data_IF_701088810079
#
_entry.id   IF_701088810079
#
_cell.length_a   1.000
_cell.length_b   1.000
_cell.length_c   1.000
_cell.angle_alpha   90.00
_cell.angle_beta   90.00
_cell.angle_gamma   90.00
#
_symmetry.space_group_name_H-M   'P 1'
#
loop_
_entity.id
_entity.type
_entity.pdbx_description
1 polymer ?
#
# COMPACT_ATOMS: atom_id res chain seq x y z
N UNK A 1 15.16 0.50 -38.36
CA UNK A 1 15.28 -0.72 -36.99
C UNK A 1 13.84 -0.25 -36.77
N UNK A 2 13.06 -0.99 -36.76
CA UNK A 2 11.47 -0.58 -36.10
C UNK A 2 12.02 -1.43 -35.22
N UNK A 3 11.45 -0.64 -33.47
CA UNK A 3 11.54 -0.72 -32.31
C UNK A 3 10.29 -1.53 -32.38
N UNK A 4 9.78 -2.68 -31.64
CA UNK A 4 8.88 -3.84 -31.69
C UNK A 4 8.24 -3.24 -30.19
N UNK A 5 7.73 -2.35 -30.28
CA UNK A 5 6.59 -1.87 -29.05
C UNK A 5 6.05 -3.40 -28.40
N UNK A 6 6.81 -3.44 -27.37
CA UNK A 6 6.94 -4.68 -26.35
C UNK A 6 5.35 -5.09 -26.22
N UNK A 7 4.77 -6.33 -26.18
CA UNK A 7 3.16 -6.81 -25.89
C UNK A 7 3.29 -7.43 -24.76
N UNK A 8 2.51 -7.13 -23.65
CA UNK A 8 1.94 -7.96 -23.06
C UNK A 8 0.96 -8.58 -23.00
N UNK A 9 1.18 -10.40 -23.52
CA UNK A 9 -0.13 -11.12 -22.38
C UNK A 9 -0.12 -11.44 -21.51
N UNK A 10 -1.26 -12.32 -21.56
CA UNK A 10 -1.88 -12.94 -20.05
C UNK A 10 -1.12 -14.29 -20.23
N UNK A 11 -1.09 -14.89 -19.09
CA UNK A 11 0.00 -16.15 -18.99
C UNK A 11 -0.77 -16.87 -18.40
N UNK A 12 -1.34 -16.55 -17.35
CA UNK A 12 -1.85 -17.19 -16.11
C UNK A 12 -3.36 -16.86 -15.43
N UNK A 13 -4.19 -17.28 -15.00
CA UNK A 13 -5.17 -17.05 -14.05
C UNK A 13 -4.92 -17.62 -12.58
N UNK A 14 -4.48 -16.44 -11.34
CA UNK A 14 -3.97 -17.09 -10.08
C UNK A 14 -5.33 -16.94 -9.08
N UNK A 15 -5.37 -17.41 -7.92
CA UNK A 15 -7.04 -17.75 -7.49
C UNK A 15 -6.22 -16.84 -6.14
N UNK A 16 -6.66 -15.66 -5.87
CA UNK A 16 -6.24 -14.69 -4.73
C UNK A 16 -7.37 -15.34 -3.37
N UNK A 17 -6.37 -15.60 -2.20
CA UNK A 17 -7.10 -15.93 -0.92
C UNK A 17 -7.86 -14.78 -0.29
N UNK A 18 -7.92 -13.80 -0.68
CA UNK A 18 -8.73 -12.60 -0.22
C UNK A 18 -9.99 -11.87 -1.10
N UNK A 19 -10.80 -11.66 -0.19
CA UNK A 19 -12.47 -11.28 -1.35
C UNK A 19 -11.96 -9.97 -1.15
N UNK A 20 -12.64 -9.74 -2.83
CA UNK A 20 -12.92 -8.43 -3.29
C UNK A 20 -11.67 -7.73 -3.19
N UNK A 21 -10.35 -8.37 -3.59
CA UNK A 21 -9.22 -7.60 -3.93
C UNK A 21 -8.87 -6.43 -4.08
N UNK A 22 -8.56 -5.30 -4.04
CA UNK A 22 -8.47 -4.32 -4.06
C UNK A 22 -6.67 -3.73 -4.00
N UNK A 23 -5.82 -4.18 -3.43
CA UNK A 23 -4.97 -3.92 -3.47
C UNK A 23 -3.74 -4.67 -3.69
N UNK A 24 -2.51 -4.56 -4.27
CA UNK A 24 -1.58 -5.39 -4.55
C UNK A 24 -0.08 -4.73 -4.06
N UNK A 25 0.92 -4.96 -3.42
CA UNK A 25 2.31 -4.51 -3.45
C UNK A 25 3.33 -5.47 -3.73
N UNK A 26 4.54 -5.05 -3.66
CA UNK A 26 5.45 -6.55 -4.23
C UNK A 26 6.52 -5.87 -2.97
N UNK A 27 7.31 -6.28 -2.33
CA UNK A 27 8.50 -6.33 -1.73
C UNK A 27 9.69 -7.06 -1.73
N UNK A 28 10.59 -7.18 -1.81
CA UNK A 28 12.00 -7.76 -1.90
C UNK A 28 12.24 -8.07 -0.73
N UNK A 29 12.99 -9.40 -0.41
CA UNK A 29 12.97 -9.92 0.28
C UNK A 29 14.58 -10.88 0.17
N UNK A 30 15.61 -11.15 1.07
CA UNK A 30 16.64 -11.81 1.06
C UNK A 30 16.18 -13.38 0.26
N UNK A 31 15.01 -13.96 0.46
CA UNK A 31 14.76 -15.17 0.14
C UNK A 31 14.10 -14.97 -1.82
N UNK A 32 13.38 -13.68 -1.96
CA UNK A 32 12.98 -13.56 -3.24
C UNK A 32 11.94 -12.40 -3.13
N UNK A 33 11.13 -11.99 -4.24
CA UNK A 33 9.84 -11.06 -3.98
C UNK A 33 8.88 -12.12 -3.31
N UNK A 34 8.25 -11.42 -2.98
CA UNK A 34 6.95 -11.46 -2.04
C UNK A 34 5.32 -10.42 -2.60
N UNK A 35 4.51 -11.46 -3.29
CA UNK A 35 3.40 -9.70 -3.72
C UNK A 35 2.46 -10.61 -2.50
N UNK A 36 2.06 -9.08 -1.92
CA UNK A 36 0.92 -8.98 -0.80
C UNK A 36 -0.42 -8.89 -1.92
N UNK A 37 -1.26 -9.13 -1.01
CA UNK A 37 -2.47 -8.84 -1.72
C UNK A 37 -3.39 -8.29 -0.25
N UNK A 38 -4.24 -7.47 -0.60
CA UNK A 38 -5.63 -7.03 0.11
C UNK A 38 -7.00 -6.93 -0.48
N UNK A 39 -7.45 -6.95 0.30
CA UNK A 39 -9.33 -7.17 0.07
C UNK A 39 -10.35 -6.32 1.19
N UNK A 40 -11.11 -5.88 0.97
CA UNK A 40 -11.83 -4.80 1.22
C UNK A 40 -12.54 -5.22 2.46
N UNK A 41 -13.04 -6.57 2.34
CA UNK A 41 -14.58 -6.82 3.18
C UNK A 41 -12.90 -7.57 4.25
N UNK A 42 -11.64 -8.02 4.54
CA UNK A 42 -11.62 -8.33 5.74
C UNK A 42 -9.80 -7.70 6.15
N UNK A 43 -9.46 -7.87 7.28
CA UNK A 43 -8.39 -7.38 7.60
C UNK A 43 -6.98 -8.67 6.97
N UNK A 44 -7.17 -9.38 5.96
CA UNK A 44 -6.33 -9.80 6.09
C UNK A 44 -5.10 -9.62 4.70
N UNK A 45 -4.03 -9.82 5.00
CA UNK A 45 -2.86 -9.78 3.80
C UNK A 45 -2.41 -11.25 3.40
N UNK A 46 -2.91 -11.41 2.19
CA UNK A 46 -2.09 -12.62 1.26
C UNK A 46 -0.84 -12.34 1.07
N UNK A 47 0.12 -13.43 1.26
CA UNK A 47 1.45 -13.23 1.02
C UNK A 47 1.96 -14.27 -0.05
N UNK A 48 2.35 -14.28 -0.85
CA UNK A 48 3.22 -15.24 -1.82
C UNK A 48 4.73 -15.19 -1.97
N UNK A 49 5.45 -16.09 -1.67
CA UNK A 49 6.83 -15.86 -2.60
C UNK A 49 6.25 -15.96 -3.95
N UNK A 50 7.71 -14.97 -4.54
CA UNK A 50 7.82 -15.40 -6.51
C UNK A 50 9.14 -15.72 -6.19
N UNK A 51 9.17 -17.60 -6.65
CA UNK A 51 10.44 -18.31 -6.73
C UNK A 51 11.19 -17.31 -7.34
N UNK A 52 12.65 -18.09 -7.77
CA UNK A 52 13.60 -17.80 -9.07
C UNK A 52 13.20 -17.91 -10.49
N UNK A 53 12.17 -18.60 -10.91
CA UNK A 53 11.68 -18.40 -12.09
C UNK A 53 10.29 -18.13 -12.64
N UNK A 54 9.52 -17.64 -10.96
CA UNK A 54 8.41 -17.01 -11.39
C UNK A 54 7.60 -17.60 -11.06
N UNK A 55 7.44 -18.61 -10.79
CA UNK A 55 7.06 -19.62 -9.82
C UNK A 55 6.41 -18.87 -8.51
N UNK A 56 4.96 -18.98 -8.17
CA UNK A 56 4.19 -18.67 -6.97
C UNK A 56 4.15 -20.24 -6.30
N UNK A 57 4.41 -19.45 -4.42
CA UNK A 57 4.65 -20.48 -3.57
C UNK A 57 2.76 -20.90 -3.13
N UNK A 58 2.91 -21.36 -2.20
CA UNK A 58 1.52 -21.28 -1.60
C UNK A 58 1.24 -20.15 -0.96
N UNK A 59 -0.29 -19.22 -1.21
CA UNK A 59 -0.61 -18.46 -0.32
C UNK A 59 -0.36 -18.07 1.44
N UNK A 60 0.09 -17.58 1.95
CA UNK A 60 -0.22 -17.01 3.56
C UNK A 60 -0.57 -16.36 3.62
N UNK A 61 -2.09 -16.54 4.54
CA UNK A 61 -2.54 -15.12 5.13
C UNK A 61 -2.28 -15.13 6.44
N UNK A 62 -2.04 -13.62 6.68
CA UNK A 62 -1.84 -12.87 7.78
C UNK A 62 -3.27 -12.07 7.90
N UNK A 63 -3.55 -12.11 9.24
CA UNK A 63 -4.48 -11.59 9.98
C UNK A 63 -3.95 -10.51 10.73
N UNK A 64 -4.66 -9.32 9.94
CA UNK A 64 -3.77 -7.91 10.82
C UNK A 64 -4.78 -7.89 12.01
N UNK A 65 -6.14 -7.96 12.27
CA UNK A 65 -6.74 -8.08 12.89
C UNK A 65 -5.96 -8.41 14.77
N UNK A 66 -5.25 -9.67 14.36
CA UNK A 66 -4.98 -9.92 15.47
C UNK A 66 -3.45 -9.52 15.88
N UNK A 67 -2.71 -8.44 14.99
CA UNK A 67 -2.00 -7.81 15.98
C UNK A 67 -1.79 -7.29 16.66
N UNK A 68 -0.98 -6.63 18.38
CA UNK A 68 -1.22 -6.48 19.36
C UNK A 68 -1.21 -4.27 19.06
N UNK A 69 -2.18 -3.57 19.45
CA UNK A 69 -2.54 -2.52 19.09
C UNK A 69 -3.47 -2.15 17.92
N UNK A 70 -4.16 -2.87 17.26
CA UNK A 70 -4.60 -3.10 15.76
C UNK A 70 -5.64 -2.58 16.51
N UNK A 71 -6.15 -1.13 15.37
CA UNK A 71 -7.90 -0.01 15.73
C UNK A 71 -8.91 -0.52 15.70
N UNK A 72 -8.64 -1.47 14.56
CA UNK A 72 -9.84 -1.92 13.83
C UNK A 72 -10.72 -3.48 14.27
N UNK A 73 -11.96 -3.23 14.35
CA UNK A 73 -12.54 -4.76 14.32
C UNK A 73 -12.19 -6.10 13.33
N UNK A 74 -12.07 -7.07 13.42
CA UNK A 74 -12.33 -8.12 12.26
C UNK A 74 -14.19 -7.78 11.83
N UNK A 75 -13.52 -7.75 10.07
CA UNK A 75 -14.75 -7.60 9.51
C UNK A 75 -14.60 -7.01 8.19
N UNK A 76 -15.11 -5.80 7.86
CA UNK A 76 -15.18 -5.22 6.82
C UNK A 76 -14.39 -3.94 6.62
N UNK A 77 -13.35 -4.29 6.52
CA UNK A 77 -11.78 -3.52 6.75
C UNK A 77 -11.68 -2.69 5.28
N UNK A 78 -12.74 -2.37 4.39
CA UNK A 78 -12.31 -1.57 3.87
C UNK A 78 -11.06 -0.64 3.01
N UNK A 79 -10.56 -1.52 3.27
CA UNK A 79 -8.76 -1.48 2.74
C UNK A 79 -8.97 -1.40 1.21
N UNK A 80 -8.12 -0.04 1.15
CA UNK A 80 -8.32 0.14 -0.68
C UNK A 80 -6.79 0.29 -1.69
N UNK A 81 -5.81 0.11 -0.19
CA UNK A 81 -4.68 -0.02 -0.99
C UNK A 81 -3.55 -0.51 -0.22
N UNK A 82 -2.44 -0.82 -0.34
CA UNK A 82 -1.00 -1.39 0.19
C UNK A 82 -0.01 -1.59 -0.62
N UNK A 83 1.02 -0.73 0.42
CA UNK A 83 2.18 -0.34 0.24
C UNK A 83 3.54 -1.29 1.09
N UNK A 84 4.55 -1.65 0.70
CA UNK A 84 5.48 -2.69 1.30
C UNK A 84 7.06 -1.70 1.32
N UNK A 85 7.26 -1.36 2.17
CA UNK A 85 8.59 -0.81 2.18
C UNK A 85 9.88 -2.10 1.50
N UNK A 86 11.21 -1.92 1.52
CA UNK A 86 12.25 -2.72 1.09
C UNK A 86 12.74 -3.92 2.61
N UNK A 87 12.13 -3.64 3.76
CA UNK A 87 12.21 -4.49 4.53
C UNK A 87 10.81 -5.17 5.27
N UNK A 88 10.30 -5.17 6.27
CA UNK A 88 9.21 -5.65 7.30
C UNK A 88 8.16 -4.80 7.30
N UNK A 89 7.89 -3.32 6.81
CA UNK A 89 7.03 -2.86 7.03
C UNK A 89 6.18 -2.84 5.90
N UNK A 90 4.48 -3.25 6.32
CA UNK A 90 3.42 -3.03 5.44
C UNK A 90 2.64 -1.70 5.63
N UNK A 91 2.13 -1.07 5.06
CA UNK A 91 1.02 0.04 5.09
C UNK A 91 0.01 -0.76 4.77
N UNK A 92 -1.41 -0.48 5.06
CA UNK A 92 -2.67 -0.73 4.66
C UNK A 92 -3.62 0.91 4.70
N UNK A 93 -4.04 1.14 3.69
CA UNK A 93 -4.79 2.40 4.01
C UNK A 93 -6.23 2.45 4.20
N UNK A 94 -6.91 2.77 4.34
CA UNK A 94 -8.38 2.45 4.87
C UNK A 94 -9.31 3.72 4.23
N UNK A 95 -10.09 3.69 3.55
CA UNK A 95 -10.98 4.98 2.74
C UNK A 95 -11.73 5.97 3.83
N UNK A 96 -12.45 5.61 4.71
CA UNK A 96 -13.03 6.12 5.54
C UNK A 96 -13.54 5.02 7.15
N UNK A 97 -12.47 6.37 8.03
CA UNK A 97 -11.79 7.52 7.74
C UNK A 97 -10.53 7.23 7.20
N UNK A 98 -9.76 8.09 6.70
CA UNK A 98 -8.71 8.00 5.97
C UNK A 98 -7.55 7.74 6.81
N UNK A 99 -7.60 6.67 6.71
CA UNK A 99 -6.39 5.97 7.79
C UNK A 99 -5.57 4.96 6.73
N UNK A 100 -4.00 5.46 7.45
CA UNK A 100 -3.16 4.15 6.85
C UNK A 100 -2.40 3.80 7.96
N UNK A 101 -3.26 2.45 8.40
CA UNK A 101 -2.08 1.54 9.08
C UNK A 101 -0.56 0.77 8.80
N UNK A 102 0.49 1.20 9.32
CA UNK A 102 1.79 0.71 9.43
C UNK A 102 1.67 -0.30 9.97
N UNK A 103 1.89 -1.57 9.80
CA UNK A 103 2.35 -2.99 10.74
C UNK A 103 4.20 -3.55 10.29
N UNK A 104 4.87 -4.08 11.27
CA UNK A 104 5.85 -4.57 11.19
C UNK A 104 5.33 -5.93 10.72
N UNK A 105 5.81 -6.73 9.73
CA UNK A 105 5.54 -8.23 9.70
C UNK A 105 6.65 -9.04 10.90
N UNK A 106 7.43 -8.63 10.81
CA UNK A 106 8.80 -9.01 11.76
C UNK A 106 9.29 -8.46 12.35
N UNK A 107 9.04 -7.99 13.97
CA UNK A 107 7.92 -8.97 14.64
C UNK A 107 6.68 -8.29 14.23
N UNK A 108 5.88 -9.25 14.58
CA UNK A 108 4.53 -8.91 13.99
C UNK A 108 3.66 -7.49 15.09
N UNK A 109 3.67 -6.31 14.48
CA UNK A 109 2.95 -5.49 15.91
C UNK A 109 2.72 -4.45 14.65
N UNK A 110 1.65 -3.74 15.01
CA UNK A 110 0.89 -2.11 14.79
C UNK A 110 2.18 -1.23 15.30
N UNK A 111 2.90 -0.50 14.27
CA UNK A 111 3.86 0.45 14.08
C UNK A 111 3.14 2.18 14.33
N UNK A 112 2.33 2.33 13.66
CA UNK A 112 1.68 3.50 13.58
C UNK A 112 0.43 3.47 12.78
N UNK A 113 -0.33 4.70 13.26
CA UNK A 113 -2.12 4.57 12.88
C UNK A 113 -1.55 6.68 12.35
N UNK A 114 -1.90 6.30 10.94
CA UNK A 114 -1.49 7.49 10.22
C UNK A 114 -2.60 8.30 9.80
N UNK A 115 -3.52 9.23 10.42
CA UNK A 115 -4.80 10.43 10.05
C UNK A 115 -4.39 10.97 8.80
N UNK A 116 -5.06 10.90 7.37
CA UNK A 116 -4.65 11.28 6.56
C UNK A 116 -5.66 12.59 6.51
N UNK A 117 -4.91 13.93 6.67
CA UNK A 117 -5.75 15.30 6.85
C UNK A 117 -5.13 15.91 6.00
N UNK A 118 -6.38 16.97 4.96
CA UNK A 118 -5.46 17.84 4.41
C UNK A 118 -5.79 19.06 5.32
N UNK A 119 -4.10 19.80 5.36
CA UNK A 119 -3.93 21.39 6.52
C UNK A 119 -4.92 22.12 5.80
N UNK A 120 -5.94 22.83 6.88
CA UNK A 120 -6.51 24.00 6.92
C UNK A 120 -6.52 25.16 5.56
N UNK A 121 -6.95 25.48 4.84
CA UNK A 121 -6.73 26.58 3.90
C UNK A 121 -5.60 25.88 2.91
N UNK A 122 -6.01 24.74 2.50
CA UNK A 122 -4.74 24.08 1.62
C UNK A 122 -5.72 23.82 0.60
N UNK A 123 -5.10 24.16 -0.87
CA UNK A 123 -5.70 23.38 -1.83
C UNK A 123 -6.73 22.07 -2.08
N UNK A 124 -6.09 21.51 -0.57
CA UNK A 124 -7.06 19.78 -0.62
C UNK A 124 -7.96 20.62 0.73
N UNK A 125 -7.99 21.52 1.07
CA UNK A 125 -9.21 21.64 2.33
C UNK A 125 -10.39 21.86 1.68
N UNK A 126 -11.20 20.98 1.67
CA UNK A 126 -12.69 20.51 1.34
C UNK A 126 -12.77 19.45 0.24
N UNK A 127 -11.71 19.28 0.04
CA UNK A 127 -11.98 18.52 -1.24
C UNK A 127 -10.71 16.74 -1.43
N UNK A 128 -10.77 16.78 0.22
CA UNK A 128 -10.25 15.45 0.71
C UNK A 128 -11.55 14.95 1.77
N UNK A 129 -12.36 15.74 1.82
CA UNK A 129 -13.64 15.35 2.52
C UNK A 129 -14.74 14.54 1.85
N UNK A 130 -14.35 14.20 0.61
CA UNK A 130 -15.94 12.93 -0.01
C UNK A 130 -14.92 12.06 0.53
N UNK A 131 -15.93 11.20 1.19
CA UNK A 131 -15.32 9.62 1.85
C UNK A 131 -15.25 8.53 0.39
N UNK A 132 -16.03 9.08 -0.47
CA UNK A 132 -15.74 8.17 -1.67
C UNK A 132 -15.01 8.16 -2.61
N UNK A 133 -13.96 9.11 -2.25
CA UNK A 133 -12.97 9.16 -3.63
C UNK A 133 -11.17 9.33 -2.66
N UNK A 134 -11.38 9.02 -1.82
CA UNK A 134 -10.07 8.68 -0.76
C UNK A 134 -9.04 7.64 -1.15
N UNK A 135 -8.27 8.08 -1.87
CA UNK A 135 -6.95 7.08 -1.52
C UNK A 135 -7.15 5.39 -2.05
N UNK A 136 -6.60 5.58 -3.45
CA UNK A 136 -6.84 4.29 -4.60
C UNK A 136 -5.38 3.64 -4.40
N UNK A 137 -4.68 4.23 -4.39
CA UNK A 137 -3.45 3.99 -4.58
C UNK A 137 -2.47 4.25 -3.47
N UNK A 138 -1.34 3.70 -2.69
CA UNK A 138 -0.39 3.76 -1.78
C UNK A 138 0.98 3.42 -1.85
N UNK A 139 1.99 4.84 -2.19
CA UNK A 139 3.43 4.22 -1.85
C UNK A 139 3.93 4.76 -0.90
N UNK A 140 5.45 4.18 -0.07
CA UNK A 140 5.95 5.11 1.03
C UNK A 140 7.00 5.83 -0.13
N UNK A 141 7.47 6.45 0.45
CA UNK A 141 8.57 7.68 0.02
C UNK A 141 9.20 7.51 1.04
N UNK A 142 10.92 7.95 0.87
CA UNK A 142 11.73 7.74 1.82
C UNK A 142 11.84 9.32 2.89
N UNK A 143 12.17 8.67 4.46
CA UNK A 143 12.03 9.97 4.95
C UNK A 143 10.24 9.66 5.65
N UNK A 144 9.82 8.83 5.57
CA UNK A 144 8.69 8.33 6.41
C UNK A 144 7.62 9.37 5.63
N UNK A 145 7.47 9.49 4.26
CA UNK A 145 6.47 9.92 3.84
C UNK A 145 5.64 8.95 2.91
N UNK A 146 4.04 9.59 2.48
CA UNK A 146 3.71 8.58 1.94
C UNK A 146 2.91 9.04 0.67
N UNK A 147 3.10 8.41 -0.77
CA UNK A 147 2.24 9.18 -1.86
C UNK A 147 1.03 8.38 -1.80
N UNK A 148 0.23 9.04 -2.40
CA UNK A 148 -1.80 8.51 -1.73
C UNK A 148 -2.17 9.22 -3.49
N UNK A 149 -2.71 8.39 -3.93
CA UNK A 149 -3.64 8.29 -5.43
C UNK A 149 -4.76 8.57 -5.34
N UNK A 150 -5.75 9.53 -5.16
CA UNK A 150 -6.95 9.80 -5.26
C UNK A 150 -7.68 9.95 -6.35
N UNK A 151 -8.49 9.25 -6.69
CA UNK A 151 -9.63 8.59 -7.65
C UNK A 151 -10.28 9.73 -8.24
N UNK A 152 -11.45 10.47 -7.24
CA UNK A 152 -12.18 11.85 -7.88
C UNK A 152 -11.87 12.98 -7.70
N UNK A 153 -12.64 13.43 -7.79
CA UNK A 153 -12.48 15.03 -8.02
C UNK A 153 -11.79 15.78 -6.73
N UNK A 154 -10.78 16.45 -7.08
CA UNK A 154 -9.79 16.28 -8.33
C UNK A 154 -8.47 15.19 -7.87
N UNK A 155 -8.91 14.37 -9.19
CA UNK A 155 -7.68 12.83 -9.48
C UNK A 155 -6.00 13.71 -9.37
N UNK A 156 -5.70 13.12 -8.29
CA UNK A 156 -4.31 13.51 -8.15
C UNK A 156 -3.69 13.08 -7.43
N UNK A 157 -2.26 13.20 -7.06
CA UNK A 157 -1.11 12.35 -6.23
C UNK A 157 -0.92 13.54 -4.82
N UNK A 158 -1.31 12.96 -4.01
CA UNK A 158 -1.29 13.64 -2.89
C UNK A 158 0.17 13.04 -2.02
N UNK A 159 1.16 13.90 -1.49
CA UNK A 159 2.05 13.70 -0.59
C UNK A 159 1.88 14.11 0.52
N UNK A 160 1.79 13.14 1.66
CA UNK A 160 1.44 13.30 3.01
C UNK A 160 2.84 13.17 3.80
N UNK A 161 3.66 13.86 4.63
CA UNK A 161 4.97 13.76 5.53
C UNK A 161 4.55 14.07 7.06
N UNK A 162 5.80 14.00 7.68
CA UNK A 162 5.68 14.46 9.12
C UNK A 162 5.07 15.48 8.96
N UNK A 163 4.44 15.90 10.63
CA UNK A 163 4.31 17.02 10.88
C UNK A 163 4.96 18.22 11.11
N UNK A 164 4.90 19.07 10.06
CA UNK A 164 6.15 20.39 9.98
C UNK A 164 7.07 19.89 8.52
N UNK A 165 7.01 19.01 8.18
CA UNK A 165 7.96 18.81 7.12
C UNK A 165 7.10 19.33 5.73
N UNK A 166 7.60 20.40 5.27
CA UNK A 166 7.85 20.94 3.72
C UNK A 166 7.70 19.47 2.25
N UNK A 167 6.65 19.94 1.86
CA UNK A 167 6.47 19.06 0.71
C UNK A 167 7.88 18.90 -0.40
N UNK A 168 8.08 17.94 -0.44
CA UNK A 168 9.27 17.94 -1.68
C UNK A 168 9.38 18.08 -2.65
N UNK A 169 7.95 17.38 -3.13
CA UNK A 169 7.66 16.92 -4.54
C UNK A 169 8.21 15.39 -5.01
N UNK A 170 7.83 14.97 -6.36
CA UNK A 170 8.30 13.77 -6.32
C UNK A 170 9.48 13.26 -6.95
N UNK A 171 10.67 12.97 -6.81
CA UNK A 171 12.08 12.96 -7.85
C UNK A 171 12.27 11.22 -7.75
N UNK A 172 12.85 10.46 -8.70
CA UNK A 172 13.01 9.12 -8.79
C UNK A 172 14.08 8.74 -7.24
N UNK A 173 14.64 9.90 -6.51
CA UNK A 173 15.43 9.43 -5.61
C UNK A 173 14.32 9.31 -4.50
N UNK A 174 12.84 9.53 -4.71
CA UNK A 174 11.75 9.65 -2.84
C UNK A 174 11.87 8.00 -3.10
N UNK A 175 11.49 7.03 -4.57
CA UNK A 175 10.98 5.79 -4.55
C UNK A 175 12.02 4.95 -3.41
N UNK A 176 11.37 3.89 -2.89
CA UNK A 176 11.72 2.89 -1.44
C UNK A 176 12.43 1.88 -3.17
N UNK A 177 13.70 2.30 -3.85
CA UNK A 177 14.34 1.07 -4.55
C UNK A 177 15.05 -0.01 -3.67
N UNK A 178 15.56 -1.27 -3.90
CA UNK A 178 16.21 -1.70 -3.27
C UNK A 178 17.59 -1.09 -2.89
N UNK A 179 18.29 -1.00 -1.53
CA UNK A 179 18.91 -0.03 -1.56
C UNK A 179 19.60 -0.86 -2.09
N UNK A 180 21.02 0.15 -3.16
CA UNK A 180 22.54 -0.56 -3.52
C UNK A 180 23.63 -0.29 -2.05
N UNK A 181 23.76 -1.80 -1.79
CA UNK A 181 24.51 -2.12 -0.63
C UNK A 181 25.95 -1.92 -1.50
#
# INVERSE_FOLDING_TARGET
>A
MSEKTPRLVRSELIDLPVVEASGVAVRQTERGAVVLVIGDRTAEVGACLIGARGELDDWTLIDLATLPGWPLPSGDSQFEAIAADGGSLVAVMREDPPVVLVADTEPRHLRAEIRLTAPAGSVLDGQWGDASSRGEGLVFLRGGRLLVAQEKRPRALIEFGPVGAEPKGLSSDDLLGPEES
#
